data_IF_788588501296
#
_entry.id   IF_788588501296
#
_cell.length_a   1.000
_cell.length_b   1.000
_cell.length_c   1.000
_cell.angle_alpha   90.00
_cell.angle_beta   90.00
_cell.angle_gamma   90.00
#
_symmetry.space_group_name_H-M   'P 1'
#
loop_
_entity.id
_entity.type
_entity.pdbx_description
1 polymer ?
#
# COMPACT_ATOMS: atom_id res chain seq x y z
N UNK A 1 19.75 -11.17 0.18
CA UNK A 1 18.24 -9.87 -0.25
C UNK A 1 18.87 -9.37 -1.45
N UNK A 2 18.04 -10.15 -2.58
CA UNK A 2 18.29 -9.20 -3.63
C UNK A 2 17.31 -7.90 -4.01
N UNK A 3 18.03 -7.01 -3.36
CA UNK A 3 17.12 -5.49 -3.08
C UNK A 3 17.09 -5.03 -4.30
N UNK A 4 17.59 -5.23 -5.48
CA UNK A 4 17.99 -4.66 -6.60
C UNK A 4 16.93 -5.42 -7.58
N UNK A 5 16.32 -6.02 -7.66
CA UNK A 5 14.82 -6.44 -7.97
C UNK A 5 14.22 -5.64 -7.81
N UNK A 6 13.44 -5.09 -6.37
CA UNK A 6 12.48 -4.24 -6.04
C UNK A 6 13.40 -2.97 -6.34
N UNK A 7 14.41 -2.57 -5.94
CA UNK A 7 14.69 -0.95 -6.94
C UNK A 7 14.24 -1.07 -7.85
N UNK A 8 14.70 -1.84 -9.23
CA UNK A 8 14.51 -2.27 -10.58
C UNK A 8 12.90 -1.98 -10.91
N UNK A 9 12.02 -2.43 -9.83
CA UNK A 9 10.83 -2.32 -9.95
C UNK A 9 9.87 -1.08 -9.96
N UNK A 10 10.66 -0.50 -8.47
CA UNK A 10 10.02 0.87 -8.43
C UNK A 10 10.69 1.87 -9.01
N UNK A 11 11.80 1.94 -9.96
CA UNK A 11 12.55 2.76 -10.88
C UNK A 11 11.59 2.76 -12.25
N UNK A 12 11.73 1.44 -13.11
CA UNK A 12 10.42 1.32 -14.05
C UNK A 12 8.89 1.83 -13.46
N UNK A 13 8.55 2.28 -12.47
CA UNK A 13 7.04 2.78 -12.36
C UNK A 13 7.76 4.19 -11.92
N UNK A 14 8.63 4.71 -11.69
CA UNK A 14 9.39 6.42 -11.62
C UNK A 14 9.12 6.84 -13.32
N UNK A 15 9.69 5.40 -13.97
CA UNK A 15 10.29 5.83 -15.34
C UNK A 15 9.21 6.50 -16.26
N UNK A 16 8.05 5.29 -15.83
CA UNK A 16 6.63 5.47 -16.20
C UNK A 16 5.96 6.46 -15.98
N UNK A 17 5.83 7.05 -14.97
CA UNK A 17 5.29 8.71 -13.90
C UNK A 17 6.32 9.62 -15.04
N UNK A 18 7.70 9.48 -14.98
CA UNK A 18 8.22 10.88 -15.65
C UNK A 18 7.81 11.26 -17.45
N UNK A 19 7.27 9.83 -17.90
CA UNK A 19 7.61 9.92 -19.08
C UNK A 19 5.99 11.03 -19.08
N UNK A 20 4.95 10.56 -18.47
CA UNK A 20 3.65 11.49 -18.54
C UNK A 20 3.60 12.74 -17.82
N UNK A 21 4.20 13.07 -16.75
CA UNK A 21 4.80 14.36 -16.23
C UNK A 21 4.62 14.09 -14.93
N UNK A 22 3.47 14.06 -14.45
CA UNK A 22 2.55 13.33 -12.89
C UNK A 22 1.97 12.61 -12.99
N UNK A 23 1.73 11.68 -12.08
CA UNK A 23 -0.09 10.65 -11.44
C UNK A 23 -0.91 11.13 -11.93
N UNK A 24 -1.09 12.70 -11.98
CA UNK A 24 -2.47 12.93 -12.02
C UNK A 24 -3.06 12.66 -13.72
N UNK A 25 -1.72 13.07 -14.41
CA UNK A 25 -1.63 12.22 -16.00
C UNK A 25 -1.44 11.24 -16.68
N UNK A 26 -1.44 10.32 -15.71
CA UNK A 26 -1.50 8.61 -16.19
C UNK A 26 -3.49 8.85 -16.21
N UNK A 27 -3.84 8.21 -16.80
CA UNK A 27 -5.04 8.11 -16.94
C UNK A 27 -5.74 6.75 -15.83
N UNK A 28 -7.16 7.17 -15.28
CA UNK A 28 -7.60 6.15 -14.38
C UNK A 28 -7.86 5.13 -14.87
N UNK A 29 -7.61 3.81 -14.36
CA UNK A 29 -7.39 2.42 -15.11
C UNK A 29 -6.30 2.33 -15.93
N UNK A 30 -5.26 2.94 -15.69
CA UNK A 30 -4.20 2.18 -16.99
C UNK A 30 -3.54 1.19 -16.16
N UNK A 31 -4.06 0.02 -17.16
CA UNK A 31 -3.39 -1.46 -16.53
C UNK A 31 -2.18 -1.88 -16.70
N UNK A 32 -0.85 -0.64 -17.85
CA UNK A 32 0.62 -0.80 -17.75
C UNK A 32 0.69 -0.27 -16.23
N UNK A 33 0.25 1.16 -15.45
CA UNK A 33 0.85 1.83 -14.52
C UNK A 33 0.54 0.39 -13.60
N UNK A 34 -0.54 -0.42 -13.17
CA UNK A 34 -1.34 -0.69 -11.93
C UNK A 34 -0.13 -2.33 -12.32
N UNK A 35 -0.20 -2.82 -13.70
CA UNK A 35 0.69 -4.19 -13.45
C UNK A 35 1.93 -3.65 -12.56
N UNK A 36 2.48 -2.58 -13.04
CA UNK A 36 4.10 -2.06 -12.34
C UNK A 36 3.86 -2.04 -11.36
N UNK A 37 2.66 -1.83 -10.34
CA UNK A 37 2.71 -1.89 -9.03
C UNK A 37 2.29 -3.23 -8.49
N UNK A 38 1.59 -4.36 -9.72
CA UNK A 38 1.93 -5.62 -8.86
C UNK A 38 3.48 -6.18 -8.82
N UNK A 39 3.58 -6.00 -9.94
CA UNK A 39 5.77 -6.31 -10.06
C UNK A 39 6.24 -5.70 -8.61
N UNK A 40 6.09 -4.66 -8.53
CA UNK A 40 6.73 -3.81 -7.22
C UNK A 40 6.15 -5.17 -6.01
N UNK A 41 5.31 -5.33 -6.16
CA UNK A 41 4.68 -6.06 -4.88
C UNK A 41 5.32 -7.73 -4.92
N UNK A 42 5.36 -8.05 -6.22
CA UNK A 42 5.82 -9.46 -6.23
C UNK A 42 7.06 -9.39 -5.68
N UNK A 43 8.28 -8.39 -6.57
CA UNK A 43 9.42 -8.25 -6.35
C UNK A 43 9.61 -7.49 -4.71
N UNK A 44 8.92 -7.11 -3.88
CA UNK A 44 9.04 -7.04 -2.39
C UNK A 44 8.78 -8.29 -1.91
N UNK A 45 7.95 -9.09 -2.10
CA UNK A 45 7.96 -10.39 -1.41
C UNK A 45 9.08 -11.22 -1.77
N UNK A 46 9.42 -11.42 -2.70
CA UNK A 46 10.99 -11.79 -3.27
C UNK A 46 12.02 -11.62 -2.48
N UNK A 47 11.86 -10.57 -1.59
CA UNK A 47 13.30 -9.62 -1.74
C UNK A 47 12.99 -9.75 0.06
N UNK A 48 12.06 -9.82 0.80
CA UNK A 48 11.78 -9.90 2.17
C UNK A 48 11.23 -11.22 2.74
N UNK A 49 10.78 -12.33 1.70
CA UNK A 49 10.34 -13.57 1.71
C UNK A 49 8.47 -13.60 2.24
N UNK A 50 8.12 -12.21 2.69
CA UNK A 50 6.86 -12.15 2.73
C UNK A 50 6.22 -11.00 2.58
N UNK A 51 5.16 -10.75 2.11
CA UNK A 51 4.35 -9.19 2.20
C UNK A 51 3.41 -9.58 2.43
N UNK A 52 2.76 -8.36 3.25
CA UNK A 52 1.35 -7.88 3.84
C UNK A 52 1.18 -6.55 3.32
N UNK A 53 0.10 -7.12 2.84
CA UNK A 53 -0.81 -5.62 1.88
C UNK A 53 -1.45 -5.16 2.46
N UNK A 54 -1.15 -3.64 3.11
CA UNK A 54 -2.07 -2.82 3.75
C UNK A 54 -3.44 -1.92 3.40
N UNK A 55 -4.41 -1.91 3.81
CA UNK A 55 -5.29 -0.66 3.37
C UNK A 55 -5.73 0.62 3.94
N UNK A 56 -5.77 1.45 3.59
CA UNK A 56 -5.85 2.93 4.63
C UNK A 56 -6.81 3.36 3.91
N UNK A 57 -8.06 3.00 3.10
CA UNK A 57 -9.20 3.35 2.48
C UNK A 57 -10.14 2.31 2.45
N UNK A 58 -11.22 2.29 3.69
CA UNK A 58 -12.20 1.32 3.33
C UNK A 58 -13.57 1.76 3.37
N UNK A 59 -14.16 1.14 3.12
CA UNK A 59 -15.91 1.49 2.87
C UNK A 59 -16.36 1.55 4.00
N UNK A 60 -17.95 2.58 4.32
CA UNK A 60 -18.39 2.40 5.67
C UNK A 60 -19.08 1.08 6.24
N UNK A 61 -19.22 0.08 5.40
CA UNK A 61 -19.18 -1.39 5.99
C UNK A 61 -18.06 -2.00 6.95
N UNK A 62 -16.85 -2.06 5.98
CA UNK A 62 -15.84 -2.51 6.39
C UNK A 62 -14.88 -1.54 7.70
N UNK A 63 -15.25 -0.33 7.67
CA UNK A 63 -15.02 0.53 8.63
C UNK A 63 -15.91 -0.27 10.14
N UNK A 64 -16.82 -0.72 9.72
CA UNK A 64 -17.65 -0.88 11.04
C UNK A 64 -17.39 -2.26 11.21
N UNK A 65 -17.25 -3.09 10.41
CA UNK A 65 -16.15 -4.47 10.92
C UNK A 65 -14.67 -4.27 11.13
N UNK A 66 -14.06 -3.11 10.73
CA UNK A 66 -12.82 -2.76 11.64
C UNK A 66 -12.63 -2.90 12.88
N UNK A 67 -14.17 -1.98 13.21
CA UNK A 67 -14.27 -1.00 14.85
C UNK A 67 -14.41 -2.39 15.42
N UNK A 68 -14.94 -3.21 15.16
CA UNK A 68 -14.85 -4.58 15.97
C UNK A 68 -14.41 -5.09 15.89
N UNK A 69 -13.32 -5.00 15.35
CA UNK A 69 -11.86 -6.10 15.48
C UNK A 69 -12.97 -7.43 14.14
N UNK A 70 -13.46 -7.49 13.44
CA UNK A 70 -13.50 -8.27 12.65
C UNK A 70 -12.91 -8.73 11.55
N UNK A 71 -12.65 -8.00 11.22
CA UNK A 71 -11.28 -7.29 9.97
C UNK A 71 -10.24 -6.86 10.58
N UNK A 72 -9.24 -7.01 10.03
CA UNK A 72 -7.65 -6.43 10.00
C UNK A 72 -7.82 -5.57 8.71
N UNK A 73 -6.27 -4.94 8.38
CA UNK A 73 -5.70 -4.15 7.66
C UNK A 73 -4.76 -4.78 6.56
N UNK A 74 -4.82 -5.80 6.72
CA UNK A 74 -3.78 -6.53 6.28
C UNK A 74 -4.19 -8.15 5.66
N UNK A 75 -3.33 -8.15 4.27
CA UNK A 75 -4.08 -9.19 3.85
C UNK A 75 -2.33 -9.94 3.53
N UNK A 76 -1.86 -11.01 3.47
CA UNK A 76 -0.93 -11.64 3.28
C UNK A 76 -1.17 -11.93 1.63
N UNK A 77 0.24 -11.28 1.40
CA UNK A 77 0.52 -11.89 -0.57
C UNK A 77 0.98 -12.75 -0.58
N UNK A 78 -0.17 -13.98 -0.92
CA UNK A 78 0.52 -15.53 -1.56
C UNK A 78 0.56 -15.78 -2.76
N UNK A 79 0.55 -14.95 -3.55
CA UNK A 79 0.48 -14.98 -5.14
C UNK A 79 -0.62 -14.91 -6.15
N UNK A 80 -1.88 -14.41 -5.21
CA UNK A 80 -3.17 -14.41 -5.74
C UNK A 80 -3.18 -12.93 -6.41
N UNK A 81 -4.44 -12.83 -7.66
CA UNK A 81 -4.33 -12.01 -8.29
C UNK A 81 -4.65 -10.71 -7.55
N UNK A 82 -4.07 -9.67 -8.01
CA UNK A 82 -4.48 -8.34 -7.27
C UNK A 82 -5.47 -7.43 -8.18
N UNK A 83 -6.43 -6.60 -8.13
CA UNK A 83 -7.45 -5.76 -8.44
C UNK A 83 -6.71 -4.67 -8.20
N UNK A 84 -6.57 -4.02 -8.89
CA UNK A 84 -6.16 -2.19 -9.01
C UNK A 84 -6.93 -1.92 -7.42
N UNK A 85 -6.07 -0.53 -7.25
CA UNK A 85 -6.53 -0.13 -5.61
C UNK A 85 -7.01 -1.21 -4.55
N UNK A 86 -6.85 -2.27 -4.93
CA UNK A 86 -6.94 -3.54 -3.52
C UNK A 86 -6.20 -3.38 -2.26
N UNK A 87 -5.13 -2.14 -2.50
CA UNK A 87 -4.26 -1.95 -0.93
C UNK A 87 -3.45 -0.61 -1.66
N UNK A 88 -2.85 -0.17 -0.37
CA UNK A 88 -2.29 1.22 -0.24
C UNK A 88 -0.69 1.12 -0.07
N UNK A 89 -0.58 0.51 0.22
CA UNK A 89 1.32 0.04 0.86
C UNK A 89 1.51 -1.67 1.39
N UNK A 90 2.52 -1.97 1.73
CA UNK A 90 3.35 -3.46 1.82
C UNK A 90 4.50 -3.21 2.93
N UNK A 91 4.26 -4.31 4.02
CA UNK A 91 5.12 -4.59 4.55
C UNK A 91 5.46 -5.81 4.91
N UNK A 92 6.73 -6.08 5.22
CA UNK A 92 7.44 -7.71 5.36
C UNK A 92 6.74 -8.33 6.55
N UNK A 93 6.07 -7.53 7.40
CA UNK A 93 5.55 -7.88 8.44
C UNK A 93 4.02 -7.27 8.96
N UNK A 94 3.02 -8.15 9.34
CA UNK A 94 2.25 -6.69 10.15
C UNK A 94 3.15 -6.12 11.32
N UNK A 95 2.45 -4.92 11.57
CA UNK A 95 3.04 -4.12 12.82
C UNK A 95 1.29 -3.55 13.48
N UNK A 96 1.62 -3.64 14.75
CA UNK A 96 0.35 -3.66 15.45
C UNK A 96 0.00 -1.87 15.50
N UNK A 97 1.35 -1.56 15.53
CA UNK A 97 1.51 -0.13 15.89
C UNK A 97 0.63 0.79 14.78
N UNK A 98 1.19 0.22 13.64
CA UNK A 98 0.87 0.94 12.27
C UNK A 98 -0.60 0.20 11.98
N UNK A 99 -1.41 -0.94 12.87
CA UNK A 99 -2.44 -1.14 12.64
C UNK A 99 -3.25 0.03 13.13
N UNK A 100 -3.01 -0.45 14.65
CA UNK A 100 -4.09 0.98 15.44
C UNK A 100 -3.80 2.57 15.38
N UNK A 101 -2.80 2.92 14.24
CA UNK A 101 -3.04 3.90 13.38
C UNK A 101 -3.78 4.24 12.46
N UNK A 102 -3.94 3.21 11.66
CA UNK A 102 -4.50 3.08 10.25
C UNK A 102 -6.42 3.14 11.04
N UNK A 103 -6.12 2.22 11.50
CA UNK A 103 -8.05 2.03 12.39
C UNK A 103 -8.27 3.62 12.76
N UNK A 104 -7.37 4.07 13.61
CA UNK A 104 -7.46 5.56 14.44
C UNK A 104 -7.78 6.75 13.31
N UNK A 105 -7.31 6.31 11.73
CA UNK A 105 -7.08 7.34 11.06
C UNK A 105 -8.51 7.12 9.88
N UNK A 106 -8.77 5.53 10.07
CA UNK A 106 -9.96 5.20 9.12
C UNK A 106 -11.39 5.65 9.83
N UNK A 107 -11.70 6.01 11.37
CA UNK A 107 -12.31 5.84 12.08
C UNK A 107 -12.96 7.41 12.83
N UNK A 108 -11.46 8.08 12.54
CA UNK A 108 -11.11 9.93 12.93
C UNK A 108 -12.85 10.28 12.18
N UNK A 109 -13.43 11.26 13.50
CA UNK A 109 -14.37 11.90 13.00
C UNK A 109 -13.99 13.13 11.94
N UNK A 110 -14.82 13.68 11.48
CA UNK A 110 -14.11 15.34 10.74
C UNK A 110 -13.98 16.60 11.52
N UNK A 111 -13.02 16.97 11.16
CA UNK A 111 -11.82 16.85 10.25
C UNK A 111 -10.87 15.75 10.40
N UNK A 112 -10.15 15.20 9.35
CA UNK A 112 -9.37 14.34 9.55
C UNK A 112 -8.30 14.73 10.13
N UNK A 113 -7.41 14.27 11.13
CA UNK A 113 -5.59 14.30 11.41
C UNK A 113 -5.14 14.14 10.50
N UNK A 114 -4.49 15.03 9.76
CA UNK A 114 -3.46 14.69 8.74
C UNK A 114 -2.24 14.63 9.33
N UNK A 115 -2.10 15.09 11.01
CA UNK A 115 -0.59 14.72 11.27
C UNK A 115 -0.99 13.14 12.16
N UNK A 116 -1.59 12.08 11.85
CA UNK A 116 -1.71 10.59 12.24
C UNK A 116 -1.59 10.53 10.55
N UNK A 117 -1.87 10.92 9.81
CA UNK A 117 -1.56 10.02 7.82
C UNK A 117 -0.18 10.31 7.81
N UNK A 118 0.23 11.35 8.12
CA UNK A 118 2.15 11.73 8.30
C UNK A 118 3.13 10.20 8.86
N UNK A 119 2.13 10.55 10.32
CA UNK A 119 2.89 9.03 11.24
C UNK A 119 2.91 8.03 10.76
N UNK A 120 1.46 7.27 9.99
CA UNK A 120 1.25 6.21 9.07
C UNK A 120 2.25 6.41 8.13
N UNK A 121 2.52 6.96 7.41
CA UNK A 121 3.43 6.97 6.19
C UNK A 121 4.65 6.96 6.42
N UNK A 122 5.51 7.57 8.09
CA UNK A 122 6.68 7.38 8.52
C UNK A 122 7.15 6.23 8.68
N UNK A 123 5.94 5.58 9.74
CA UNK A 123 6.00 3.92 9.99
C UNK A 123 6.09 2.92 8.86
N UNK A 124 5.62 3.53 8.04
CA UNK A 124 5.71 2.38 6.61
C UNK A 124 6.93 2.20 6.26
N UNK A 125 7.23 3.62 6.35
CA UNK A 125 9.05 3.71 5.69
C UNK A 125 10.09 3.08 7.01
N UNK A 126 9.53 3.00 8.07
CA UNK A 126 10.14 2.44 9.41
C UNK A 126 10.72 1.06 9.26
N UNK A 127 9.68 0.67 8.76
CA UNK A 127 9.13 -1.00 8.95
C UNK A 127 10.13 -1.39 7.18
N UNK A 128 11.11 -0.87 6.65
CA UNK A 128 11.22 -0.64 5.73
C UNK A 128 9.61 -1.31 4.43
N UNK A 129 9.04 -0.63 4.83
CA UNK A 129 7.42 -1.10 3.65
C UNK A 129 7.71 -0.21 2.65
N UNK A 130 6.85 -0.43 1.80
CA UNK A 130 6.55 0.39 0.38
C UNK A 130 5.00 1.30 0.19
N UNK A 131 5.05 2.26 0.10
CA UNK A 131 3.67 2.76 -0.32
C UNK A 131 3.31 2.49 -1.86
N UNK A 132 2.16 1.83 -2.04
CA UNK A 132 1.66 1.97 -3.54
C UNK A 132 1.05 2.67 -4.17
N UNK A 133 1.30 2.66 -5.65
CA UNK A 133 0.45 4.21 -6.19
C UNK A 133 0.09 3.08 -7.57
N UNK A 134 -1.63 3.61 -7.54
CA UNK A 134 -2.24 3.02 -8.46
C UNK A 134 -2.72 3.95 -8.88
N UNK A 135 -3.34 3.87 -10.62
CA UNK A 135 -4.08 4.06 -11.48
C UNK A 135 -5.29 4.13 -12.11
#
# INVERSE_FOLDING_TARGET
>A
MDVTKLQAAIQKQDEYLSSRGHLSDVPAGDENFNDLTREIIRAFKECHGSAFLGKLVFSWEDQKKLERGEIGIYTEYTGQSLPAYGCNFVTAQPDTQLEAMVIGWTIDEWPPKFTLFTKILQRIQDLNGYTLNWR
#
